data_IF_116058325142
#
_entry.id   IF_116058325142
#
_cell.length_a   1.000
_cell.length_b   1.000
_cell.length_c   1.000
_cell.angle_alpha   90.00
_cell.angle_beta   90.00
_cell.angle_gamma   90.00
#
_symmetry.space_group_name_H-M   'P 1'
#
loop_
_entity.id
_entity.type
_entity.pdbx_description
1 polymer ?
#
# COMPACT_ATOMS: atom_id res chain seq x y z
N UNK A 1 -6.40 8.88 -18.14
CA UNK A 1 -5.71 7.49 -17.68
C UNK A 1 -6.11 6.79 -16.37
N UNK A 2 -6.88 5.86 -16.27
CA UNK A 2 -6.76 5.43 -15.12
C UNK A 2 -5.89 4.57 -14.32
N UNK A 3 -5.95 5.76 -13.00
CA UNK A 3 -3.96 4.82 -12.55
C UNK A 3 -4.52 3.58 -11.52
N UNK A 4 -3.61 3.08 -11.40
CA UNK A 4 -4.01 1.74 -10.95
C UNK A 4 -2.97 1.82 -9.15
N UNK A 5 -3.56 1.18 -8.59
CA UNK A 5 -3.28 1.25 -6.69
C UNK A 5 -3.12 -0.53 -6.29
N UNK A 6 -2.16 -0.84 -6.15
CA UNK A 6 -2.35 -2.29 -5.08
C UNK A 6 -2.58 -2.09 -4.33
N UNK A 7 -3.28 -2.86 -3.61
CA UNK A 7 -3.93 -2.80 -2.18
C UNK A 7 -3.63 -4.17 -1.43
N UNK A 8 -2.89 -4.27 -0.34
CA UNK A 8 -1.99 -5.17 0.48
C UNK A 8 -2.82 -5.00 1.64
N UNK A 9 -3.45 -6.73 2.12
CA UNK A 9 -3.83 -7.03 3.40
C UNK A 9 -4.21 -8.09 3.98
N UNK A 10 -4.26 -8.80 4.51
CA UNK A 10 -4.65 -9.62 4.96
C UNK A 10 -5.95 -9.64 5.81
N UNK A 11 -6.47 -8.84 6.12
CA UNK A 11 -8.01 -8.61 6.15
C UNK A 11 -8.89 -8.44 4.88
N UNK A 12 -9.50 -9.57 3.94
CA UNK A 12 -10.30 -8.82 3.16
C UNK A 12 -11.59 -8.18 3.62
N UNK A 13 -12.38 -7.74 4.56
CA UNK A 13 -13.21 -6.49 4.66
C UNK A 13 -12.30 -5.38 4.42
N UNK A 14 -10.96 -5.26 4.92
CA UNK A 14 -10.26 -4.01 4.56
C UNK A 14 -9.88 -4.06 3.36
N UNK A 15 -9.47 -5.21 2.55
CA UNK A 15 -9.16 -4.83 1.06
C UNK A 15 -9.99 -4.40 0.39
N UNK A 16 -11.69 -4.72 0.96
CA UNK A 16 -12.78 -4.29 0.05
C UNK A 16 -13.08 -3.22 0.64
N UNK A 17 -12.65 -2.53 1.58
CA UNK A 17 -12.82 -1.22 2.24
C UNK A 17 -12.32 -0.18 1.16
N UNK A 18 -10.73 -0.29 0.96
CA UNK A 18 -10.21 0.31 0.60
C UNK A 18 -10.30 0.51 -0.81
N UNK A 19 -10.57 -1.38 -2.05
CA UNK A 19 -11.23 -0.73 -3.13
C UNK A 19 -12.37 -0.30 -3.09
N UNK A 20 -13.68 0.07 -2.88
CA UNK A 20 -14.72 0.55 -2.56
C UNK A 20 -14.20 2.26 -2.51
N UNK A 21 -13.67 2.35 -1.57
CA UNK A 21 -13.00 3.78 -1.49
C UNK A 21 -12.60 4.99 -2.72
N UNK A 22 -11.57 3.69 -2.98
CA UNK A 22 -10.83 4.14 -3.77
C UNK A 22 -11.06 4.19 -5.24
N UNK A 23 -11.82 2.99 -6.04
CA UNK A 23 -12.76 2.50 -7.22
C UNK A 23 -13.73 3.94 -7.45
N UNK A 24 -14.25 4.00 -5.96
CA UNK A 24 -15.55 5.18 -6.09
C UNK A 24 -15.00 6.45 -6.75
N UNK A 25 -13.81 6.87 -6.51
CA UNK A 25 -12.93 7.98 -7.17
C UNK A 25 -12.69 8.21 -7.65
N UNK A 26 -12.42 6.76 -9.09
CA UNK A 26 -11.93 6.33 -10.24
C UNK A 26 -10.90 5.76 -10.39
N UNK A 27 -10.12 5.63 -9.55
CA UNK A 27 -8.89 4.48 -9.69
C UNK A 27 -9.04 2.88 -9.66
N UNK A 28 -8.24 2.54 -9.96
CA UNK A 28 -8.54 0.98 -10.61
C UNK A 28 -7.98 0.23 -9.51
N UNK A 29 -8.22 -0.90 -8.51
CA UNK A 29 -7.94 -1.03 -7.23
C UNK A 29 -7.43 -2.86 -7.62
N UNK A 30 -6.30 -3.44 -7.58
CA UNK A 30 -6.09 -4.66 -7.67
C UNK A 30 -5.47 -5.25 -5.89
N UNK A 31 -5.80 -6.34 -5.69
CA UNK A 31 -5.75 -6.73 -4.32
C UNK A 31 -4.88 -7.46 -4.13
N UNK A 32 -4.36 -7.88 -3.02
CA UNK A 32 -3.49 -8.91 -2.68
C UNK A 32 -3.50 -8.85 -1.27
N UNK A 33 -3.27 -10.57 -0.62
CA UNK A 33 -3.60 -10.88 0.30
C UNK A 33 -2.42 -10.79 1.33
N UNK A 34 -1.05 -10.83 0.98
CA UNK A 34 0.34 -10.57 1.49
C UNK A 34 1.36 -10.53 0.55
N UNK A 35 1.98 -9.96 1.31
CA UNK A 35 3.14 -9.35 1.07
C UNK A 35 3.83 -10.16 -0.44
N UNK A 36 3.98 -11.42 -0.43
CA UNK A 36 4.45 -12.27 -1.11
C UNK A 36 3.65 -12.47 -2.69
N UNK A 37 2.24 -11.91 -2.23
CA UNK A 37 0.96 -12.18 -3.06
C UNK A 37 1.08 -10.67 -3.77
N UNK A 38 1.22 -10.08 -3.00
CA UNK A 38 1.77 -8.37 -3.52
C UNK A 38 2.97 -8.51 -4.54
N UNK A 39 4.11 -8.91 -3.74
CA UNK A 39 5.27 -9.04 -4.82
C UNK A 39 5.06 -9.80 -5.90
N UNK A 40 4.89 -10.89 -6.68
CA UNK A 40 4.15 -11.50 -6.97
C UNK A 40 3.57 -10.73 -8.36
N UNK A 41 2.10 -9.94 -7.82
CA UNK A 41 1.67 -8.80 -8.51
C UNK A 41 2.24 -7.54 -9.17
N UNK A 42 3.09 -6.89 -8.61
CA UNK A 42 4.13 -6.12 -9.14
C UNK A 42 4.76 -6.44 -10.12
N UNK A 43 5.35 -7.59 -10.11
CA UNK A 43 6.43 -8.21 -10.86
C UNK A 43 5.63 -8.27 -12.26
N UNK A 44 4.54 -8.68 -12.60
CA UNK A 44 3.59 -9.12 -13.24
C UNK A 44 2.80 -7.85 -14.03
N UNK A 45 2.94 -6.90 -12.97
CA UNK A 45 2.06 -5.95 -14.30
C UNK A 45 2.57 -4.44 -13.16
N UNK A 46 1.88 -3.62 -13.49
CA UNK A 46 2.50 -1.76 -13.20
C UNK A 46 1.08 -1.74 -12.28
N UNK A 47 1.80 -0.79 -11.40
CA UNK A 47 1.09 -0.07 -10.59
C UNK A 47 1.24 1.34 -10.49
N UNK A 48 0.62 2.23 -10.09
CA UNK A 48 1.22 3.80 -9.57
C UNK A 48 1.01 4.27 -8.33
N UNK A 49 0.75 2.76 -7.49
CA UNK A 49 1.19 3.17 -5.93
C UNK A 49 0.42 2.03 -5.21
N UNK A 50 1.19 1.71 -4.10
CA UNK A 50 0.85 0.40 -3.17
C UNK A 50 0.02 0.97 -2.00
N UNK A 51 -0.75 0.54 -1.48
CA UNK A 51 -1.19 0.65 -0.30
C UNK A 51 -1.03 -1.11 0.43
N UNK A 52 -0.31 -0.39 1.65
CA UNK A 52 -0.29 -1.80 2.33
C UNK A 52 -0.15 -1.94 3.95
N UNK A 53 -0.59 -2.61 4.72
CA UNK A 53 -0.26 -2.69 5.57
C UNK A 53 0.72 -3.41 6.65
N UNK A 54 1.45 -3.17 7.49
CA UNK A 54 2.61 -3.17 7.99
C UNK A 54 2.69 -4.95 8.24
N UNK A 55 1.88 -5.63 9.17
CA UNK A 55 1.61 -6.55 10.06
C UNK A 55 0.76 -7.46 9.14
N UNK A 56 1.73 -8.60 8.16
CA UNK A 56 0.70 -9.50 7.32
C UNK A 56 1.62 -10.94 7.75
N UNK A 57 0.77 -12.20 7.64
CA UNK A 57 1.47 -13.26 7.28
C UNK A 57 2.35 -13.67 6.30
N UNK A 58 3.38 -14.27 6.06
CA UNK A 58 4.44 -15.04 4.93
C UNK A 58 5.17 -13.94 4.63
N UNK A 59 5.14 -12.85 4.05
CA UNK A 59 5.43 -11.62 3.91
C UNK A 59 5.03 -10.17 4.52
N UNK A 60 5.54 -9.59 5.51
CA UNK A 60 5.37 -8.51 6.30
C UNK A 60 5.15 -7.29 5.23
N UNK A 61 4.62 -6.32 5.59
CA UNK A 61 5.12 -4.88 4.78
C UNK A 61 6.07 -4.28 4.90
N UNK A 62 7.20 -4.12 5.32
CA UNK A 62 8.58 -3.85 5.81
C UNK A 62 9.21 -4.74 4.68
N UNK A 63 9.01 -5.94 4.79
CA UNK A 63 9.88 -6.80 3.89
C UNK A 63 9.36 -6.58 2.08
N UNK A 64 7.88 -6.33 2.03
CA UNK A 64 7.68 -6.37 0.66
C UNK A 64 8.15 -4.92 0.47
N UNK A 65 8.73 -3.97 1.15
CA UNK A 65 8.84 -2.53 0.16
C UNK A 65 10.03 -2.62 0.10
N UNK A 66 10.74 -3.36 1.00
CA UNK A 66 12.27 -3.26 0.58
C UNK A 66 12.57 -4.24 -0.63
N UNK A 67 11.70 -5.24 -0.97
CA UNK A 67 11.77 -6.21 -2.41
C UNK A 67 11.22 -5.34 -3.34
N UNK A 68 9.98 -4.41 -3.01
CA UNK A 68 9.45 -3.57 -4.27
C UNK A 68 10.95 -2.50 -4.55
N UNK A 69 11.53 -2.25 -3.90
CA UNK A 69 12.42 -0.91 -4.30
C UNK A 69 13.52 -1.36 -4.72
N UNK A 70 13.83 -2.43 -4.45
CA UNK A 70 15.30 -2.96 -5.49
C UNK A 70 14.81 -3.53 -6.79
N UNK A 71 13.32 -3.28 -7.05
CA UNK A 71 12.56 -3.51 -8.83
C UNK A 71 12.70 -2.04 -8.86
N UNK A 72 13.71 -1.83 -10.26
CA UNK A 72 13.77 -0.44 -10.77
C UNK A 72 12.01 0.22 -10.80
N UNK A 73 11.33 -0.54 -11.31
CA UNK A 73 10.14 0.02 -11.91
C UNK A 73 8.72 0.65 -10.56
N UNK A 74 9.40 0.41 -9.63
CA UNK A 74 9.00 0.53 -8.87
C UNK A 74 9.86 1.30 -7.57
N UNK A 75 11.26 1.68 -7.76
CA UNK A 75 11.59 2.99 -7.36
C UNK A 75 11.26 4.30 -6.66
N UNK A 76 10.39 4.72 -7.62
CA UNK A 76 9.61 6.13 -7.59
C UNK A 76 8.46 5.97 -7.18
N UNK A 77 7.88 4.79 -7.14
CA UNK A 77 6.38 4.83 -6.96
C UNK A 77 5.92 4.80 -5.48
N UNK A 78 4.77 5.79 -4.97
CA UNK A 78 4.61 5.41 -3.73
C UNK A 78 3.90 4.55 -3.27
N UNK A 79 4.49 4.35 -1.88
CA UNK A 79 4.25 3.52 -0.84
C UNK A 79 3.88 3.98 0.50
N UNK A 80 2.39 3.67 0.55
CA UNK A 80 1.81 4.52 2.10
C UNK A 80 1.54 2.86 2.99
N UNK A 81 1.54 2.95 4.19
CA UNK A 81 1.46 2.14 4.67
C UNK A 81 -0.03 2.12 5.63
N UNK A 82 -0.60 1.31 5.89
CA UNK A 82 -2.09 1.65 6.04
C UNK A 82 -2.39 0.37 7.50
N UNK A 83 -1.97 0.72 8.56
CA UNK A 83 -2.03 -0.17 9.60
C UNK A 83 -2.22 0.25 10.52
N UNK A 84 -2.67 -0.70 11.86
CA UNK A 84 -2.74 -0.56 13.53
C UNK A 84 -1.35 0.04 14.40
N UNK A 85 -0.30 -0.46 13.61
CA UNK A 85 1.09 -0.08 14.35
C UNK A 85 1.12 1.36 14.37
N UNK A 86 1.51 1.43 15.90
CA UNK A 86 2.04 2.87 16.05
C UNK A 86 3.11 3.19 16.55
N UNK A 87 4.19 1.75 16.56
CA UNK A 87 5.40 2.08 16.89
C UNK A 87 6.38 2.79 16.22
N UNK A 88 6.91 3.81 16.93
CA UNK A 88 7.75 5.06 16.37
C UNK A 88 9.29 3.99 15.86
N UNK A 89 9.48 3.16 16.58
CA UNK A 89 10.88 2.54 16.03
C UNK A 89 10.16 1.86 14.52
N UNK A 90 9.26 1.24 14.66
CA UNK A 90 8.20 0.81 13.27
C UNK A 90 8.20 1.76 12.01
N UNK A 91 7.67 2.86 12.24
CA UNK A 91 7.45 3.85 11.53
C UNK A 91 9.03 4.33 11.10
N UNK A 92 9.82 4.85 11.89
CA UNK A 92 11.55 4.87 11.24
C UNK A 92 11.86 3.66 10.77
N UNK A 93 11.69 2.21 10.77
CA UNK A 93 12.29 1.55 9.86
C UNK A 93 11.52 1.49 8.74
N UNK A 94 10.46 2.18 8.59
CA UNK A 94 8.90 1.98 7.50
C UNK A 94 9.89 3.18 6.62
N UNK A 95 10.24 4.13 7.18
CA UNK A 95 10.84 5.35 6.69
C UNK A 95 12.23 5.01 5.62
N UNK A 96 12.92 4.62 6.50
CA UNK A 96 14.22 4.03 6.23
C UNK A 96 13.90 2.87 4.92
N UNK A 97 12.58 2.28 5.13
CA UNK A 97 12.91 1.43 4.02
C UNK A 97 12.26 1.78 2.38
N UNK A 98 11.61 3.26 2.76
CA UNK A 98 11.62 4.08 1.39
C UNK A 98 10.29 3.90 1.73
N UNK A 99 9.12 4.42 2.59
CA UNK A 99 7.48 4.79 2.49
C UNK A 99 7.63 6.05 2.47
N UNK A 100 7.03 6.62 1.85
CA UNK A 100 6.17 7.43 1.25
C UNK A 100 5.21 8.08 2.55
N UNK A 101 4.32 7.05 2.85
CA UNK A 101 3.56 7.81 4.09
C UNK A 101 3.13 6.71 4.84
N UNK A 102 2.16 7.14 5.82
CA UNK A 102 1.48 6.20 6.89
C UNK A 102 0.41 6.86 7.36
N UNK A 103 -0.38 5.62 6.93
CA UNK A 103 -1.89 5.81 7.78
C UNK A 103 -2.74 5.35 8.96
N UNK A 104 -2.49 5.31 10.03
CA UNK A 104 -2.80 4.86 11.50
C UNK A 104 -4.73 4.30 10.93
N UNK A 105 -5.17 2.85 11.47
CA UNK A 105 -6.37 2.94 11.52
C UNK A 105 -6.45 3.14 12.79
N UNK A 106 -7.83 2.98 13.22
CA UNK A 106 -9.06 3.11 12.06
C UNK A 106 -8.95 4.51 11.19
N UNK A 107 -9.38 4.63 10.56
CA UNK A 107 -9.12 6.23 9.56
C UNK A 107 -10.55 6.28 8.65
N UNK A 108 -10.75 7.77 8.09
CA UNK A 108 -11.51 7.90 7.89
C UNK A 108 -11.15 7.92 5.60
N UNK A 109 -12.34 7.70 5.38
CA UNK A 109 -12.46 7.51 3.90
C UNK A 109 -11.58 8.37 3.35
N UNK A 110 -11.90 9.68 3.61
CA UNK A 110 -11.95 11.64 3.21
C UNK A 110 -9.73 10.90 3.28
N UNK A 111 -10.08 11.05 4.77
CA UNK A 111 -8.39 10.83 5.10
C UNK A 111 -7.49 9.93 3.74
N UNK A 112 -7.84 8.69 3.51
CA UNK A 112 -7.25 7.98 2.23
C UNK A 112 -7.31 8.41 1.23
N UNK A 113 -8.63 9.07 0.27
CA UNK A 113 -8.19 9.76 -0.33
C UNK A 113 -7.83 11.28 -0.71
N UNK A 114 -7.85 11.64 0.26
CA UNK A 114 -6.68 13.11 0.67
C UNK A 114 -4.94 12.69 0.48
N UNK A 115 -4.72 11.35 0.70
CA UNK A 115 -2.90 11.18 0.65
C UNK A 115 -3.11 10.04 -0.81
N UNK A 116 -3.71 9.63 -1.24
CA UNK A 116 -4.03 9.47 -2.19
C UNK A 116 -4.00 10.35 -3.65
N UNK A 117 -4.91 11.59 -3.93
CA UNK A 117 -4.59 12.81 -4.32
C UNK A 117 -3.82 13.71 -4.43
N UNK A 118 -2.85 13.90 -3.14
CA UNK A 118 -1.70 13.92 -3.14
C UNK A 118 -0.70 13.26 -3.83
N UNK A 119 -0.16 12.26 -3.38
CA UNK A 119 0.89 11.34 -3.98
C UNK A 119 0.34 11.23 -5.60
N UNK A 120 -0.60 11.11 -5.94
CA UNK A 120 -0.49 10.48 -7.53
C UNK A 120 -1.98 11.09 -8.28
N UNK A 121 -2.73 12.10 -8.07
CA UNK A 121 -3.41 12.71 -8.32
C UNK A 121 -4.53 11.90 -8.25
#
# INVERSE_FOLDING_TARGET
MTKTILSVDDSASMRQMVKLTLGGAGYDVVEAEDGSDALKKAQAGSFHMVVTDLNMPVMDGLALIRELRKLPAYRGIPIVFLTTESDEERKKEAKAAGATGWITKPFKQEQLLAVVKKVIG
#
